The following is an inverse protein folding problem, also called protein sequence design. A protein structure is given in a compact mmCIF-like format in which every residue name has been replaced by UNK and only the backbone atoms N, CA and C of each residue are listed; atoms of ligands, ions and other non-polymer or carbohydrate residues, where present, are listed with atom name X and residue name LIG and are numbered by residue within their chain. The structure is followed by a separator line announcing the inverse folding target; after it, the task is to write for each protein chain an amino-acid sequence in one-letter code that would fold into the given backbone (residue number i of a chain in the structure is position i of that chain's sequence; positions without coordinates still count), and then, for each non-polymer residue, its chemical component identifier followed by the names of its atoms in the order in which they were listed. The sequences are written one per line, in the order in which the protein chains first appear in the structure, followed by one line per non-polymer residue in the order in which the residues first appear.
data_IF_475905311745
#
_entry.id   IF_475905311745
#
_cell.length_a   1.000
_cell.length_b   1.000
_cell.length_c   1.000
_cell.angle_alpha   90.00
_cell.angle_beta   90.00
_cell.angle_gamma   90.00
#
_symmetry.space_group_name_H-M   'P 1'
#
loop_
_entity.id
_entity.type
_entity.pdbx_description
1 polymer ?
#
# COMPACT_ATOMS: atom_id res chain seq x y z
N UNK A 1 19.36 -18.51 7.55
CA UNK A 1 18.53 -17.82 8.02
C UNK A 1 18.01 -16.69 6.84
N UNK A 2 16.77 -16.17 6.71
CA UNK A 2 16.57 -14.46 5.66
C UNK A 2 16.41 -13.74 6.72
N UNK A 3 17.13 -12.63 5.94
CA UNK A 3 17.09 -11.44 7.04
C UNK A 3 15.60 -10.59 6.51
N UNK A 4 15.51 -9.48 7.52
CA UNK A 4 14.61 -8.09 6.29
C UNK A 4 15.43 -7.07 5.06
N UNK A 5 14.63 -6.78 4.63
CA UNK A 5 15.62 -6.20 3.87
C UNK A 5 14.65 -5.20 3.25
N UNK A 6 15.14 -4.11 3.97
CA UNK A 6 14.81 -2.90 3.81
C UNK A 6 15.02 -1.17 2.63
N UNK A 7 14.50 -0.65 2.03
CA UNK A 7 14.80 0.94 1.21
C UNK A 7 13.67 2.05 1.39
N UNK A 8 14.96 2.87 1.61
CA UNK A 8 14.26 3.99 2.27
C UNK A 8 14.24 5.30 1.38
N UNK A 9 13.57 6.44 0.75
CA UNK A 9 13.58 7.49 0.24
C UNK A 9 12.60 8.18 0.16
N UNK A 10 13.48 9.62 1.04
CA UNK A 10 12.64 10.54 1.31
C UNK A 10 11.74 10.00 2.88
N UNK A 11 10.57 10.72 2.63
CA UNK A 11 9.77 10.08 3.34
C UNK A 11 8.87 9.39 3.45
N UNK A 12 9.28 8.32 2.94
CA UNK A 12 8.70 7.06 2.30
C UNK A 12 10.14 5.64 2.49
N UNK A 13 9.06 4.43 2.91
CA UNK A 13 10.17 3.40 2.96
C UNK A 13 9.44 1.89 2.36
N UNK A 14 9.69 1.07 1.62
CA UNK A 14 9.38 0.14 1.81
C UNK A 14 10.19 -0.86 2.43
N UNK A 15 9.91 -1.96 3.17
CA UNK A 15 10.55 -3.40 3.90
C UNK A 15 9.51 -4.80 3.49
N UNK A 16 10.75 -5.91 3.28
CA UNK A 16 10.69 -7.59 2.81
C UNK A 16 10.99 -7.52 4.69
N UNK A 17 9.75 -8.88 5.16
CA UNK A 17 10.76 -9.28 6.27
C UNK A 17 9.79 -11.08 5.84
N UNK A 18 11.01 -11.58 6.38
CA UNK A 18 10.73 -13.12 6.62
C UNK A 18 9.29 -13.74 6.93
N UNK A 19 8.30 -14.34 6.35
CA UNK A 19 7.18 -14.79 7.08
C UNK A 19 6.36 -15.26 6.23
N UNK A 20 5.49 -16.83 6.80
CA UNK A 20 5.31 -17.86 6.70
C UNK A 20 3.72 -17.57 5.66
N UNK A 21 3.83 -17.14 5.20
CA UNK A 21 2.74 -16.51 4.22
C UNK A 21 2.69 -15.42 3.33
N UNK A 22 2.01 -14.67 2.70
CA UNK A 22 2.07 -13.59 2.31
C UNK A 22 1.17 -12.27 2.94
N UNK A 23 1.64 -11.60 3.25
CA UNK A 23 1.40 -10.80 4.60
C UNK A 23 1.56 -9.13 3.60
N UNK A 24 0.80 -8.26 3.68
CA UNK A 24 1.11 -6.53 2.76
C UNK A 24 0.49 -5.54 4.01
N UNK A 25 1.48 -5.05 4.48
CA UNK A 25 0.87 -3.53 5.09
C UNK A 25 1.35 -2.52 4.57
N UNK A 26 0.64 -1.46 4.06
CA UNK A 26 0.83 0.11 3.12
C UNK A 26 -0.15 0.97 3.87
N UNK A 27 0.46 1.81 4.23
CA UNK A 27 0.05 3.31 4.29
C UNK A 27 0.09 4.11 3.30
N UNK A 28 -0.68 5.25 3.45
CA UNK A 28 -0.84 6.15 2.71
C UNK A 28 -0.91 7.55 3.70
N UNK A 29 -0.62 8.75 3.43
CA UNK A 29 0.06 9.83 4.30
C UNK A 29 -0.86 11.19 2.84
N UNK A 30 -2.09 11.76 2.45
CA UNK A 30 -2.29 12.47 1.88
C UNK A 30 -2.90 13.49 2.66
N UNK A 31 -2.34 15.00 2.17
CA UNK A 31 -3.01 16.24 2.76
C UNK A 31 -4.07 16.68 2.37
N UNK A 32 -4.35 15.73 1.44
CA UNK A 32 -6.28 16.01 0.89
C UNK A 32 -6.99 15.58 2.02
N UNK A 33 -7.68 15.82 2.86
CA UNK A 33 -9.00 15.50 3.58
C UNK A 33 -10.00 14.34 2.87
N UNK A 34 -10.10 14.60 1.58
CA UNK A 34 -10.70 13.51 0.38
C UNK A 34 -10.26 11.84 0.23
N UNK A 35 -8.97 11.93 1.02
CA UNK A 35 -7.82 10.42 0.94
C UNK A 35 -6.99 10.33 2.23
N UNK A 36 -6.64 11.55 3.02
CA UNK A 36 -6.02 11.75 4.14
C UNK A 36 -5.11 10.26 4.03
N UNK A 37 -4.81 9.90 6.16
CA UNK A 37 -4.16 9.14 6.13
C UNK A 37 -5.10 8.19 6.18
N UNK A 38 -4.46 6.50 5.68
CA UNK A 38 -5.31 5.70 5.65
C UNK A 38 -3.81 4.67 5.63
N UNK A 39 -4.63 3.16 6.54
CA UNK A 39 -3.86 2.08 6.33
C UNK A 39 -4.49 0.41 6.13
N UNK A 40 -3.71 -0.26 5.32
CA UNK A 40 -4.38 -1.49 5.18
C UNK A 40 -3.27 -2.71 5.38
N UNK A 41 -3.50 -3.73 6.11
CA UNK A 41 -2.73 -4.59 6.61
C UNK A 41 -3.46 -5.62 6.65
N UNK A 42 -3.00 -7.09 6.03
CA UNK A 42 -3.75 -8.22 5.72
C UNK A 42 -2.82 -9.31 5.61
N UNK A 43 -3.15 -10.23 5.61
CA UNK A 43 -3.02 -11.74 4.78
C UNK A 43 -3.69 -11.65 3.64
N UNK A 44 -2.88 -11.33 2.76
CA UNK A 44 -3.62 -11.55 1.16
C UNK A 44 -3.74 -13.11 0.73
N UNK A 45 -5.28 -13.48 0.42
CA UNK A 45 -5.76 -14.84 -0.28
C UNK A 45 -6.17 -14.17 -1.25
N UNK A 46 -6.72 -15.50 -2.31
CA UNK A 46 -7.77 -15.14 -3.40
C UNK A 46 -8.76 -14.44 -3.71
N UNK A 47 -9.29 -14.59 -2.17
CA UNK A 47 -11.06 -14.38 -1.91
C UNK A 47 -10.37 -13.06 -1.41
N UNK A 48 -9.51 -12.69 -0.31
CA UNK A 48 -9.52 -10.97 0.42
C UNK A 48 -9.40 -10.39 -1.01
N UNK A 49 -8.21 -10.82 -1.58
CA UNK A 49 -7.61 -10.18 -2.85
C UNK A 49 -9.31 -9.17 -3.82
N UNK A 50 -9.99 -10.43 -4.13
CA UNK A 50 -10.90 -10.95 -4.96
C UNK A 50 -12.56 -9.34 -4.53
N UNK A 51 -12.36 -9.78 -3.15
CA UNK A 51 -13.41 -8.64 -2.01
C UNK A 51 -13.06 -7.71 -2.12
N UNK A 52 -11.74 -7.57 -1.30
CA UNK A 52 -11.24 -5.90 -0.55
C UNK A 52 -10.52 -5.35 -1.76
N UNK A 53 -9.62 -5.76 -2.46
CA UNK A 53 -8.31 -5.28 -3.82
C UNK A 53 -8.91 -5.08 -4.94
N UNK A 54 -9.36 -6.34 -5.36
CA UNK A 54 -9.63 -5.84 -6.73
C UNK A 54 -10.28 -5.09 -7.38
N UNK A 55 -11.39 -4.29 -6.80
CA UNK A 55 -12.20 -3.21 -6.89
C UNK A 55 -11.50 -2.15 -6.78
N UNK A 56 -10.49 -1.67 -6.49
CA UNK A 56 -9.97 -0.48 -5.78
C UNK A 56 -9.64 0.26 -6.83
N UNK A 57 -9.94 1.36 -7.52
CA UNK A 57 -9.70 2.18 -8.50
C UNK A 57 -8.57 3.05 -8.15
N UNK A 58 -7.51 3.63 -8.88
CA UNK A 58 -6.95 4.39 -8.93
C UNK A 58 -7.32 5.41 -9.14
N UNK A 59 -6.22 6.68 -8.47
CA UNK A 59 -7.15 8.10 -8.18
C UNK A 59 -5.61 9.46 -8.97
N UNK A 60 -6.54 9.96 -9.09
CA UNK A 60 -4.99 11.23 -9.03
C UNK A 60 -5.98 12.71 -9.18
N UNK A 61 -4.98 13.76 -9.00
CA UNK A 61 -5.41 15.14 -9.04
C UNK A 61 -6.01 15.07 -10.21
N UNK A 62 -7.18 16.18 -10.60
CA UNK A 62 -7.45 16.87 -11.99
C UNK A 62 -6.49 17.60 -12.40
N UNK A 63 -5.53 18.36 -11.78
CA UNK A 63 -4.70 19.24 -11.89
C UNK A 63 -3.15 18.54 -12.81
N UNK A 64 -3.25 17.35 -12.27
CA UNK A 64 -2.24 17.21 -13.13
C UNK A 64 -2.11 16.22 -14.08
N UNK A 65 -3.39 15.57 -14.23
CA UNK A 65 -4.21 15.26 -16.07
C UNK A 65 -4.30 16.08 -17.11
N UNK A 66 -4.42 17.37 -16.55
CA UNK A 66 -4.41 18.66 -17.86
C UNK A 66 -3.55 18.84 -18.47
N UNK A 67 -2.20 18.38 -18.23
CA UNK A 67 -0.76 18.49 -18.54
C UNK A 67 -0.35 18.11 -19.70
#
# INVERSE_FOLDING_TARGET
MLKPVRWDQGGSWAEFQPYDGTRFEVEIDFTSPAIGRQRFAADVTPALFRRDIARARTFGFLRDVER
#
